data_IF_052418726494
#
_entry.id   IF_052418726494
#
_cell.length_a   1.000
_cell.length_b   1.000
_cell.length_c   1.000
_cell.angle_alpha   90.00
_cell.angle_beta   90.00
_cell.angle_gamma   90.00
#
_symmetry.space_group_name_H-M   'P 1'
#
loop_
_entity.id
_entity.type
_entity.pdbx_description
1 polymer ?
#
# COMPACT_ATOMS: atom_id res chain seq x y z
N UNK A 1 -0.13 21.56 16.30
CA UNK A 1 -0.09 20.51 16.96
C UNK A 1 -0.26 19.65 15.49
N UNK A 2 0.51 19.09 15.13
CA UNK A 2 0.60 17.19 14.32
C UNK A 2 1.53 17.45 13.00
N UNK A 3 2.41 17.38 13.59
CA UNK A 3 3.42 17.07 12.67
C UNK A 3 4.90 16.17 13.37
N UNK A 4 4.49 15.63 14.10
CA UNK A 4 5.81 14.48 13.95
C UNK A 4 6.20 13.01 14.09
N UNK A 5 4.85 12.28 14.25
CA UNK A 5 4.55 10.89 14.38
C UNK A 5 4.54 10.22 12.81
N UNK A 6 4.49 11.11 11.75
CA UNK A 6 4.44 9.92 10.58
C UNK A 6 4.86 9.23 9.88
N UNK A 7 6.66 9.60 10.06
CA UNK A 7 7.58 8.49 9.68
C UNK A 7 7.50 7.75 10.70
N UNK A 8 7.62 7.44 11.74
CA UNK A 8 8.18 6.32 12.51
C UNK A 8 6.87 5.25 12.15
N UNK A 9 5.42 5.47 12.12
CA UNK A 9 4.40 4.38 11.69
C UNK A 9 4.12 4.15 9.90
N UNK A 10 4.45 5.04 9.40
CA UNK A 10 4.70 4.82 8.19
C UNK A 10 6.21 3.36 7.49
N UNK A 11 7.25 3.78 8.69
CA UNK A 11 7.88 3.22 8.41
C UNK A 11 7.95 1.46 8.84
N UNK A 12 6.94 1.36 10.12
CA UNK A 12 6.83 0.06 10.81
C UNK A 12 5.51 -0.56 10.03
N UNK A 13 4.50 0.05 9.12
CA UNK A 13 3.81 -0.81 8.18
C UNK A 13 4.68 -1.47 7.04
N UNK A 14 5.29 -0.67 6.42
CA UNK A 14 6.37 -1.10 5.35
C UNK A 14 6.75 -2.18 5.83
N UNK A 15 8.33 -1.70 6.62
CA UNK A 15 8.57 -3.07 7.65
C UNK A 15 7.98 -4.08 7.47
N UNK A 16 6.95 -4.32 8.56
CA UNK A 16 6.16 -5.35 8.70
C UNK A 16 5.75 -6.07 7.58
N UNK A 17 5.22 -5.46 6.55
CA UNK A 17 4.81 -5.76 5.28
C UNK A 17 5.84 -6.68 4.60
N UNK A 18 7.09 -6.30 4.52
CA UNK A 18 8.29 -6.57 3.87
C UNK A 18 8.84 -7.84 4.58
N UNK A 19 8.36 -7.72 5.94
CA UNK A 19 9.10 -9.00 7.19
C UNK A 19 8.21 -10.16 6.50
N UNK A 20 6.80 -9.92 6.63
CA UNK A 20 5.92 -10.92 6.42
C UNK A 20 5.95 -11.51 5.16
N UNK A 21 5.92 -10.83 4.12
CA UNK A 21 6.17 -11.43 2.55
C UNK A 21 7.42 -11.98 2.67
N UNK A 22 8.40 -11.15 2.76
CA UNK A 22 9.75 -12.25 2.16
C UNK A 22 10.20 -12.75 3.75
N UNK A 23 10.63 -12.56 4.73
CA UNK A 23 11.06 -13.65 6.14
C UNK A 23 10.00 -15.11 6.18
N UNK A 24 8.89 -14.41 6.01
CA UNK A 24 7.79 -15.25 7.05
C UNK A 24 6.85 -16.09 6.08
N UNK A 25 6.68 -15.49 4.71
CA UNK A 25 5.93 -16.15 3.02
C UNK A 25 4.57 -16.01 3.70
N UNK A 26 4.22 -15.77 4.77
CA UNK A 26 2.94 -15.28 4.96
C UNK A 26 1.72 -14.03 4.39
N UNK A 27 1.24 -14.64 3.61
CA UNK A 27 0.94 -13.33 2.77
C UNK A 27 -0.08 -12.45 3.60
N UNK A 28 -1.12 -13.58 3.81
CA UNK A 28 -2.27 -13.13 4.17
C UNK A 28 -2.28 -12.70 5.83
N UNK A 29 -1.12 -12.55 6.63
CA UNK A 29 -0.62 -11.95 7.46
C UNK A 29 -0.25 -10.53 7.07
N UNK A 30 0.56 -10.43 6.36
CA UNK A 30 1.06 -8.89 5.39
C UNK A 30 -0.06 -8.14 4.93
N UNK A 31 -0.98 -9.10 4.09
CA UNK A 31 -2.42 -8.34 3.64
C UNK A 31 -3.41 -7.52 5.02
N UNK A 32 -3.32 -8.44 6.36
CA UNK A 32 -4.40 -7.93 7.45
C UNK A 32 -3.25 -6.45 8.12
N UNK A 33 -1.82 -6.58 8.06
CA UNK A 33 -1.02 -5.60 8.87
C UNK A 33 -1.11 -4.29 7.98
N UNK A 34 -1.60 -4.62 6.78
CA UNK A 34 -1.51 -3.17 5.52
C UNK A 34 -3.04 -2.78 5.74
N UNK A 35 -3.99 -3.32 5.80
CA UNK A 35 -5.36 -2.83 5.95
C UNK A 35 -5.51 -2.26 7.35
N UNK A 36 -4.90 -2.56 8.80
CA UNK A 36 -4.86 -2.01 9.76
C UNK A 36 -3.99 -0.92 9.70
N UNK A 37 -3.14 -0.80 8.57
CA UNK A 37 -2.33 0.51 8.72
C UNK A 37 -3.51 1.46 7.98
N UNK A 38 -4.16 1.43 7.15
CA UNK A 38 -4.92 2.03 6.53
C UNK A 38 -5.94 2.47 6.96
N UNK A 39 -6.61 1.42 8.13
CA UNK A 39 -7.42 1.81 9.42
C UNK A 39 -6.63 2.58 9.76
N UNK A 40 -5.45 3.04 10.22
CA UNK A 40 -4.72 3.92 11.52
C UNK A 40 -4.41 5.21 10.45
N UNK A 41 -4.82 5.04 9.12
CA UNK A 41 -3.84 6.08 8.73
C UNK A 41 -4.20 6.39 6.96
N UNK A 42 -5.79 6.71 7.30
CA UNK A 42 -6.89 6.53 5.57
C UNK A 42 -6.54 7.34 4.77
N UNK A 43 -5.61 8.38 4.79
CA UNK A 43 -5.16 9.53 3.72
C UNK A 43 -3.61 8.90 3.50
N UNK A 44 -2.80 7.69 3.55
CA UNK A 44 -1.65 7.51 3.36
C UNK A 44 -1.91 6.74 1.95
N UNK A 45 -1.68 7.67 1.21
CA UNK A 45 -1.17 7.13 -0.27
C UNK A 45 0.08 5.79 -0.22
N UNK A 46 0.64 5.59 0.67
CA UNK A 46 1.99 4.80 0.09
C UNK A 46 1.44 3.47 0.75
N UNK A 47 0.64 3.55 1.91
CA UNK A 47 -0.20 2.04 2.06
C UNK A 47 -0.90 1.50 1.52
N UNK A 48 -1.93 2.77 0.20
CA UNK A 48 -2.55 2.18 -0.65
C UNK A 48 -1.81 1.92 -1.72
N UNK A 49 -0.81 2.07 -2.13
CA UNK A 49 0.48 1.66 -3.06
C UNK A 49 0.75 0.64 -2.98
N UNK A 50 1.39 0.00 -1.60
CA UNK A 50 1.97 -1.59 -1.34
C UNK A 50 0.61 -2.12 -1.05
N UNK A 51 -0.86 -2.06 -0.64
CA UNK A 51 -1.69 -2.88 -1.02
C UNK A 51 -1.92 -3.46 -2.17
N UNK A 52 -1.60 -2.11 -2.90
CA UNK A 52 -1.79 -2.32 -5.07
C UNK A 52 -1.15 -3.31 -5.67
N UNK A 53 0.14 -3.52 -5.02
CA UNK A 53 1.26 -3.91 -5.40
C UNK A 53 1.01 -5.58 -5.06
N UNK A 54 0.75 -5.43 -3.69
CA UNK A 54 0.30 -7.03 -2.77
C UNK A 54 -0.77 -7.66 -3.78
N UNK A 55 -2.10 -7.16 -3.74
CA UNK A 55 -2.57 -7.37 -4.68
C UNK A 55 -2.72 -8.02 -6.23
N UNK A 56 -1.34 -7.10 -6.67
CA UNK A 56 -1.04 -7.15 -8.29
C UNK A 56 -0.29 -8.58 -8.22
N UNK A 57 0.09 -8.95 -7.41
CA UNK A 57 1.09 -10.26 -6.95
C UNK A 57 0.10 -10.74 -6.68
N UNK A 58 -0.85 -11.05 -6.15
CA UNK A 58 -1.81 -12.42 -6.10
C UNK A 58 -2.49 -12.25 -7.21
N UNK A 59 -2.15 -11.74 -8.21
CA UNK A 59 -3.16 -11.93 -9.53
C UNK A 59 -4.65 -11.25 -9.53
N UNK A 60 -5.06 -10.62 -8.44
CA UNK A 60 -5.76 -9.55 -8.09
C UNK A 60 -6.15 -8.33 -8.90
N UNK A 61 -5.89 -8.34 -10.07
CA UNK A 61 -5.86 -7.30 -10.93
C UNK A 61 -6.75 -5.98 -10.69
N UNK A 62 -7.70 -6.02 -10.37
CA UNK A 62 -9.04 -5.50 -10.21
C UNK A 62 -9.20 -4.85 -8.64
N UNK A 63 -8.72 -5.55 -7.80
CA UNK A 63 -8.27 -4.87 -6.46
C UNK A 63 -6.88 -4.05 -6.52
N UNK A 64 -6.00 -4.41 -7.35
CA UNK A 64 -4.92 -3.25 -7.49
C UNK A 64 -5.13 -1.99 -7.86
N UNK A 65 -5.84 -2.55 -9.12
CA UNK A 65 -6.01 -0.75 -9.66
C UNK A 65 -7.52 -0.40 -9.10
N UNK A 66 -8.06 -0.69 -7.92
CA UNK A 66 -8.85 0.28 -7.17
C UNK A 66 -7.85 0.73 -6.16
N UNK A 67 -7.17 0.26 -5.05
CA UNK A 67 -6.18 0.71 -4.17
C UNK A 67 -4.73 1.73 -5.01
N UNK A 68 -4.28 1.20 -6.29
CA UNK A 68 -3.90 2.43 -6.95
C UNK A 68 -4.43 3.93 -7.40
N UNK A 69 -5.98 3.38 -7.89
CA UNK A 69 -6.60 4.38 -8.01
C UNK A 69 -6.99 5.73 -6.90
N UNK A 70 -7.37 5.01 -5.42
CA UNK A 70 -7.14 5.36 -4.58
C UNK A 70 -5.91 6.04 -4.14
N UNK A 71 -5.05 5.52 -4.24
CA UNK A 71 -3.54 6.35 -3.79
C UNK A 71 -3.30 7.28 -4.48
N UNK A 72 -3.42 7.41 -6.07
CA UNK A 72 -3.79 9.00 -6.55
C UNK A 72 -4.92 9.97 -6.66
N UNK A 73 -5.67 10.01 -5.86
CA UNK A 73 -6.35 10.70 -5.09
C UNK A 73 -5.68 11.34 -4.39
N UNK A 74 -4.98 10.84 -3.43
CA UNK A 74 -3.71 11.64 -2.41
C UNK A 74 -3.10 11.98 -2.99
N UNK A 75 -1.79 11.45 -3.83
CA UNK A 75 -0.98 11.26 -4.93
C UNK A 75 -0.97 11.95 -5.96
N UNK A 76 -2.07 12.88 -6.51
CA UNK A 76 -2.04 12.90 -7.71
C UNK A 76 -0.82 12.88 -9.00
N UNK A 77 -0.01 13.32 -9.04
CA UNK A 77 1.67 13.92 -9.25
C UNK A 77 2.19 12.84 -9.62
N UNK A 78 2.00 11.13 -8.69
CA UNK A 78 2.63 10.19 -8.88
C UNK A 78 2.58 9.34 -10.44
N UNK A 79 3.36 10.11 -10.89
CA UNK A 79 3.70 9.28 -12.69
C UNK A 79 4.24 8.03 -12.71
N UNK A 80 4.82 7.13 -11.63
CA UNK A 80 4.92 6.26 -11.32
C UNK A 80 3.95 5.09 -10.81
N UNK A 81 2.49 5.29 -10.28
CA UNK A 81 1.49 4.91 -9.75
C UNK A 81 0.48 5.54 -11.09
N UNK A 82 0.36 6.13 -12.02
CA UNK A 82 -0.38 6.15 -13.15
C UNK A 82 0.37 5.35 -14.23
N UNK A 83 1.70 5.00 -14.58
CA UNK A 83 2.37 4.14 -15.39
C UNK A 83 1.93 2.56 -15.35
N UNK A 84 1.45 2.56 -13.56
CA UNK A 84 1.14 1.28 -13.19
C UNK A 84 -0.21 0.56 -13.36
N UNK A 85 -0.88 2.03 -12.78
CA UNK A 85 -2.39 1.88 -13.50
C UNK A 85 -2.77 1.76 -14.81
N UNK A 86 -2.06 2.13 -15.69
CA UNK A 86 -2.29 2.07 -17.08
C UNK A 86 -1.49 0.63 -17.68
N UNK A 87 -0.46 0.51 -17.04
CA UNK A 87 0.25 -1.47 -17.15
C UNK A 87 -0.96 -2.49 -16.91
N UNK A 88 -1.79 -2.06 -15.94
CA UNK A 88 -2.97 -3.07 -15.55
C UNK A 88 -3.93 -3.11 -15.97
N UNK A 89 -4.43 -1.95 -16.77
CA UNK A 89 -5.58 -2.02 -18.08
C UNK A 89 -5.63 -3.28 -19.38
#
# INVERSE_FOLDING_TARGET
KAIENAPAQLFTYNNLYELYRYSVGDMDKAEKILLRGIDDNPMDPYLMIILGIFYEEKGKISDALFYYKKALEFDPENEALKKDIDRLK
#
